data_IF_628178872079
#
_entry.id   IF_628178872079
#
_cell.length_a   1.000
_cell.length_b   1.000
_cell.length_c   1.000
_cell.angle_alpha   90.00
_cell.angle_beta   90.00
_cell.angle_gamma   90.00
#
_symmetry.space_group_name_H-M   'P 1'
#
loop_
_entity.id
_entity.type
_entity.pdbx_description
1 polymer ?
#
# COMPACT_ATOMS: atom_id res chain seq x y z
N UNK A 1 -3.90 20.23 -14.92
CA UNK A 1 -2.78 20.18 -15.33
C UNK A 1 -2.63 18.65 -15.85
N UNK A 2 -2.12 18.70 -16.81
CA UNK A 2 -1.80 16.75 -17.08
C UNK A 2 -0.66 16.47 -17.06
N UNK A 3 -0.24 15.50 -15.95
CA UNK A 3 1.11 15.35 -15.52
C UNK A 3 1.04 13.84 -16.04
N UNK A 4 2.47 13.09 -16.41
CA UNK A 4 2.72 12.10 -17.04
C UNK A 4 4.14 11.54 -15.88
N UNK A 5 3.77 10.50 -15.11
CA UNK A 5 5.27 9.55 -14.66
C UNK A 5 5.39 8.34 -14.81
N UNK A 6 6.68 7.75 -14.89
CA UNK A 6 6.43 6.40 -14.95
C UNK A 6 7.21 5.42 -13.95
N UNK A 7 6.98 4.38 -13.19
CA UNK A 7 7.22 3.94 -12.57
C UNK A 7 9.05 3.54 -12.17
N UNK A 8 9.08 3.09 -13.18
CA UNK A 8 10.75 2.88 -13.80
C UNK A 8 11.57 3.69 -13.74
N UNK A 9 11.19 5.21 -13.64
CA UNK A 9 12.03 6.15 -13.66
C UNK A 9 12.29 6.42 -11.72
N UNK A 10 11.55 6.23 -11.00
CA UNK A 10 11.66 6.26 -9.81
C UNK A 10 12.26 5.05 -9.15
N UNK A 11 13.28 5.28 -7.94
CA UNK A 11 13.73 3.97 -7.54
C UNK A 11 13.21 3.74 -6.37
N UNK A 12 13.10 2.77 -5.58
CA UNK A 12 12.41 2.32 -4.95
C UNK A 12 13.04 2.89 -3.27
N UNK A 13 12.22 3.43 -2.21
CA UNK A 13 12.70 4.13 -1.35
C UNK A 13 12.14 2.88 0.08
N UNK A 14 13.01 2.45 1.29
CA UNK A 14 12.71 1.88 2.39
C UNK A 14 11.52 2.08 2.93
N UNK A 15 11.31 1.23 3.80
CA UNK A 15 9.93 1.94 4.26
C UNK A 15 10.16 0.93 5.85
N UNK A 16 10.12 -0.20 5.93
CA UNK A 16 10.69 -0.83 7.07
C UNK A 16 11.26 -2.01 6.42
N UNK A 17 12.03 -3.00 7.56
CA UNK A 17 12.32 -4.52 6.74
C UNK A 17 11.60 -5.13 6.16
N UNK A 18 11.85 -5.51 4.69
CA UNK A 18 11.10 -6.30 3.56
C UNK A 18 10.44 -5.51 2.71
N UNK A 19 9.64 -4.17 3.16
CA UNK A 19 8.68 -3.67 2.34
C UNK A 19 9.52 -2.06 1.79
N UNK A 20 9.29 -1.86 0.39
CA UNK A 20 9.72 -0.90 -0.15
C UNK A 20 8.87 -0.06 -0.97
N UNK A 21 8.90 1.17 -1.11
CA UNK A 21 7.93 2.30 -2.18
C UNK A 21 8.43 3.15 -2.81
N UNK A 22 7.32 3.00 -4.07
CA UNK A 22 7.72 4.41 -5.13
C UNK A 22 6.52 5.25 -4.63
N UNK A 23 6.28 6.40 -4.68
CA UNK A 23 5.09 7.44 -4.37
C UNK A 23 4.94 8.40 -5.65
N UNK A 24 4.22 8.72 -6.28
CA UNK A 24 3.66 9.11 -7.03
C UNK A 24 2.61 10.67 -6.58
N UNK A 25 2.41 12.07 -6.40
CA UNK A 25 1.78 12.49 -6.01
C UNK A 25 0.90 13.83 -7.68
N UNK A 26 -0.63 13.35 -7.32
CA UNK A 26 -1.15 14.01 -8.15
C UNK A 26 -1.75 15.50 -7.56
N UNK A 27 -2.45 15.93 -8.23
CA UNK A 27 -3.00 17.54 -7.76
C UNK A 27 -3.81 17.56 -6.31
N UNK A 28 -4.41 15.88 -6.10
CA UNK A 28 -5.87 15.60 -5.70
C UNK A 28 -5.64 13.96 -4.83
N UNK A 29 -4.79 13.00 -5.72
CA UNK A 29 -4.36 11.75 -5.23
C UNK A 29 -2.87 11.74 -4.72
N UNK A 30 -2.78 11.16 -4.19
CA UNK A 30 -1.44 9.40 -4.03
C UNK A 30 -1.76 8.29 -4.87
N UNK A 31 -0.51 7.60 -5.20
CA UNK A 31 -0.40 6.78 -5.61
C UNK A 31 0.72 6.14 -4.81
N UNK A 32 0.87 4.79 -4.46
CA UNK A 32 2.05 4.13 -3.79
C UNK A 32 1.83 3.05 -4.39
N UNK A 33 2.81 2.70 -4.97
CA UNK A 33 3.58 1.19 -5.24
C UNK A 33 4.25 1.16 -4.67
N UNK A 34 4.06 -0.03 -3.82
CA UNK A 34 4.66 -0.91 -2.72
C UNK A 34 5.20 -2.60 -2.96
N UNK A 35 6.37 -2.64 -2.55
CA UNK A 35 6.77 -3.81 -2.70
C UNK A 35 6.91 -4.74 -1.36
N UNK A 36 6.09 -5.89 -1.03
CA UNK A 36 6.39 -6.75 0.29
C UNK A 36 7.44 -8.37 -0.37
N UNK A 37 8.54 -7.98 0.70
CA UNK A 37 9.24 -9.33 0.84
C UNK A 37 8.34 -10.36 0.77
N UNK A 38 8.84 -11.85 0.86
CA UNK A 38 8.28 -12.94 1.53
C UNK A 38 8.50 -13.01 3.02
N UNK A 39 9.30 -12.40 3.34
CA UNK A 39 9.57 -11.75 4.95
C UNK A 39 9.68 -10.65 5.38
N UNK A 40 8.48 -10.01 6.07
CA UNK A 40 9.32 -8.30 6.50
C UNK A 40 8.28 -8.37 7.73
N UNK A 41 8.43 -7.16 8.39
CA UNK A 41 7.96 -6.32 9.23
C UNK A 41 6.22 -5.72 9.28
N UNK A 42 5.56 -6.18 9.81
CA UNK A 42 4.03 -5.42 9.68
C UNK A 42 4.11 -3.73 10.41
N UNK A 43 3.31 -3.11 9.96
CA UNK A 43 2.44 -2.20 10.66
C UNK A 43 1.44 -1.59 10.54
N UNK A 44 0.72 -2.47 11.79
CA UNK A 44 -0.81 -2.09 12.07
C UNK A 44 -0.90 -0.69 12.27
N UNK A 45 -1.75 0.15 10.86
CA UNK A 45 -2.45 1.40 11.36
C UNK A 45 -3.53 1.49 10.73
N UNK A 46 -4.05 3.21 10.99
CA UNK A 46 -5.35 3.87 10.35
C UNK A 46 -4.56 4.77 9.93
N UNK A 47 -5.58 5.59 9.24
CA UNK A 47 -5.87 7.31 8.95
C UNK A 47 -7.05 7.20 8.84
N UNK A 48 -7.35 8.47 7.93
CA UNK A 48 -8.65 9.36 8.29
C UNK A 48 -9.02 9.59 7.06
N UNK A 49 -8.60 8.86 5.64
CA UNK A 49 -9.39 8.75 4.78
C UNK A 49 -9.63 7.21 3.99
N UNK A 50 -9.99 6.94 3.17
CA UNK A 50 -9.79 6.04 2.36
C UNK A 50 -8.58 5.66 2.02
N UNK A 51 -9.00 4.42 1.86
CA UNK A 51 -7.36 3.75 0.40
C UNK A 51 -7.94 2.27 0.09
N UNK A 52 -7.34 2.17 -1.29
CA UNK A 52 -8.17 1.15 -2.53
C UNK A 52 -6.78 0.75 -2.80
N UNK A 53 -6.65 -0.65 -2.20
CA UNK A 53 -5.43 -1.58 -2.56
C UNK A 53 -5.67 -2.22 -3.94
N UNK A 54 -4.94 -2.65 -4.85
CA UNK A 54 -4.97 -3.58 -6.10
C UNK A 54 -3.13 -3.99 -6.09
N UNK A 55 -3.17 -5.82 -6.05
CA UNK A 55 -2.47 -6.12 -6.18
C UNK A 55 -2.28 -6.69 -7.90
N UNK A 56 -1.04 -6.29 -7.74
CA UNK A 56 -0.58 -6.07 -9.66
C UNK A 56 0.33 -7.39 -9.44
N UNK A 57 1.00 -8.02 -8.75
CA UNK A 57 1.35 -9.71 -8.35
C UNK A 57 1.51 -10.19 -7.45
N UNK A 58 1.86 -11.35 -6.99
CA UNK A 58 1.78 -12.18 -5.83
C UNK A 58 0.84 -12.50 -5.15
N UNK A 59 0.58 -12.86 -3.71
CA UNK A 59 -0.28 -12.70 -3.05
C UNK A 59 -0.35 -12.29 -2.00
N UNK A 60 -1.18 -11.35 -1.21
CA UNK A 60 -1.52 -10.60 -0.10
C UNK A 60 -2.47 -11.11 0.62
N UNK A 61 -2.22 -11.33 1.70
CA UNK A 61 -3.24 -11.31 3.04
C UNK A 61 -3.30 -9.20 3.64
N UNK A 62 -4.68 -9.01 3.32
CA UNK A 62 -4.82 -7.60 3.99
C UNK A 62 -6.00 -8.06 5.41
N UNK A 63 -5.72 -7.41 6.65
CA UNK A 63 -5.96 -7.64 8.01
C UNK A 63 -6.56 -6.63 8.15
N UNK A 64 -7.99 -6.33 8.15
CA UNK A 64 -8.67 -4.83 7.82
C UNK A 64 -9.50 -5.08 9.63
N UNK A 65 -9.67 -3.99 10.18
CA UNK A 65 -10.53 -4.29 11.74
C UNK A 65 -12.18 -3.87 11.20
N UNK A 66 -12.89 -4.87 11.47
CA UNK A 66 -14.09 -4.52 11.58
C UNK A 66 -14.59 -3.77 12.32
N UNK A 67 -15.98 -3.72 12.78
CA UNK A 67 -17.10 -2.75 13.24
C UNK A 67 -16.38 -3.11 14.55
N UNK A 68 -16.58 -4.30 15.01
CA UNK A 68 -16.47 -4.63 16.56
C UNK A 68 -14.52 -4.81 16.90
N UNK A 69 -13.50 -4.01 15.74
CA UNK A 69 -12.36 -3.96 16.26
C UNK A 69 -11.74 -5.18 15.91
N UNK A 70 -12.75 -6.42 15.53
CA UNK A 70 -11.68 -7.48 15.22
C UNK A 70 -10.65 -7.76 13.67
N UNK A 71 -9.97 -8.08 13.39
CA UNK A 71 -8.87 -8.36 12.87
C UNK A 71 -9.34 -9.55 11.80
N UNK A 72 -9.97 -8.66 10.42
CA UNK A 72 -10.31 -10.06 9.41
C UNK A 72 -8.98 -9.72 7.85
N UNK A 73 -9.20 -11.30 7.70
CA UNK A 73 -7.99 -11.45 6.91
C UNK A 73 -8.66 -11.43 5.46
N UNK A 74 -8.11 -10.77 4.68
CA UNK A 74 -8.74 -11.05 3.00
C UNK A 74 -7.42 -11.19 2.47
N UNK A 75 -7.34 -12.35 2.04
CA UNK A 75 -6.45 -13.02 0.82
C UNK A 75 -6.44 -12.57 -0.75
N UNK A 76 -5.96 -11.60 -1.21
CA UNK A 76 -5.62 -11.28 -2.43
C UNK A 76 -4.71 -11.73 -3.46
N UNK A 77 -5.13 -12.07 -4.75
CA UNK A 77 -4.27 -12.59 -5.70
C UNK A 77 -4.01 -11.07 -6.40
N UNK A 78 -3.62 -11.44 -7.57
CA UNK A 78 -2.88 -10.55 -8.58
C UNK A 78 -4.50 -10.33 -9.20
N UNK A 79 -4.56 -8.40 -9.47
CA UNK A 79 -5.74 -8.67 -10.18
C UNK A 79 -6.72 -8.33 -8.98
N UNK A 80 -6.99 -8.88 -7.65
CA UNK A 80 -7.92 -8.08 -6.39
C UNK A 80 -7.64 -6.70 -5.94
N UNK A 81 -9.14 -6.09 -5.60
CA UNK A 81 -8.94 -4.92 -5.40
C UNK A 81 -9.76 -4.64 -4.14
N UNK A 82 -9.45 -3.87 -3.03
CA UNK A 82 -10.23 -3.86 -1.63
C UNK A 82 -10.07 -2.23 -1.19
N UNK A 83 -11.25 -2.19 -0.66
CA UNK A 83 -10.93 -0.78 -0.40
C UNK A 83 -11.30 -0.27 1.34
N UNK A 84 -10.55 0.00 1.71
CA UNK A 84 -10.22 0.10 3.30
C UNK A 84 -10.83 0.94 3.50
N UNK A 85 -12.06 1.30 4.85
CA UNK A 85 -12.48 2.26 4.85
C UNK A 85 -11.37 3.35 6.03
N UNK A 86 -12.18 4.95 5.75
CA UNK A 86 -11.05 5.49 6.92
C UNK A 86 -11.49 5.15 8.22
N UNK A 87 -10.45 5.29 8.95
CA UNK A 87 -10.44 4.67 10.09
C UNK A 87 -10.15 3.26 10.52
N UNK A 88 -10.08 2.16 9.41
CA UNK A 88 -9.99 1.10 10.02
C UNK A 88 -8.85 0.75 9.94
N UNK A 89 -8.38 0.27 11.13
CA UNK A 89 -7.05 -0.20 11.26
C UNK A 89 -6.69 -1.69 10.45
N UNK A 90 -5.67 -1.64 9.84
CA UNK A 90 -4.96 -2.51 9.13
C UNK A 90 -3.43 -2.69 8.66
N UNK A 91 -3.15 -3.75 8.04
CA UNK A 91 -1.62 -3.82 7.98
C UNK A 91 -1.90 -5.19 6.66
N UNK A 92 -1.18 -4.75 5.78
CA UNK A 92 -0.59 -6.09 4.72
C UNK A 92 0.51 -6.78 5.33
N UNK A 93 0.27 -8.65 4.81
CA UNK A 93 1.57 -9.33 5.04
C UNK A 93 0.93 -10.43 3.84
N UNK A 94 2.57 -10.46 3.34
CA UNK A 94 2.51 -11.50 2.12
C UNK A 94 2.38 -12.57 2.73
N UNK A 95 1.84 -13.79 1.41
CA UNK A 95 1.28 -14.74 2.47
C UNK A 95 1.84 -15.82 1.19
N UNK A 96 2.93 -15.44 0.08
CA UNK A 96 3.37 -16.45 -0.84
C UNK A 96 4.95 -16.10 -0.17
N UNK A 97 5.45 -17.32 -1.84
CA UNK A 97 7.16 -17.46 -1.43
C UNK A 97 7.73 -16.36 -2.53
N UNK A 98 6.76 -15.50 -2.95
CA UNK A 98 7.27 -14.42 -4.17
C UNK A 98 7.00 -12.78 -3.25
N UNK A 99 8.00 -11.65 -4.19
CA UNK A 99 7.50 -10.50 -3.39
C UNK A 99 5.81 -10.08 -4.10
N UNK A 100 5.56 -9.57 -3.57
CA UNK A 100 3.61 -8.68 -3.70
C UNK A 100 4.21 -7.34 -4.38
N UNK A 101 3.66 -7.19 -5.11
CA UNK A 101 3.67 -5.76 -5.86
C UNK A 101 2.02 -4.97 -5.53
N UNK A 102 1.91 -4.11 -4.64
CA UNK A 102 0.38 -3.66 -4.62
C UNK A 102 0.59 -2.33 -4.79
N UNK A 103 -0.75 -1.68 -5.21
CA UNK A 103 -1.09 -0.52 -5.62
C UNK A 103 -1.79 0.07 -4.72
N UNK A 104 -1.32 1.43 -3.90
CA UNK A 104 -2.07 1.74 -2.78
C UNK A 104 -2.79 3.62 -3.44
N UNK A 105 -3.85 3.83 -3.69
CA UNK A 105 -4.81 4.73 -4.04
C UNK A 105 -5.47 5.08 -3.21
N UNK A 106 -4.72 6.73 -2.73
CA UNK A 106 -5.38 7.43 -1.59
C UNK A 106 -5.94 8.97 -2.46
N UNK A 107 -7.36 8.83 -2.17
CA UNK A 107 -8.27 10.13 -2.44
C UNK A 107 -7.98 11.32 -1.77
N UNK A 108 -6.49 11.42 -1.49
CA UNK A 108 -5.69 12.69 -0.53
C UNK A 108 -4.06 12.76 -1.06
N UNK A 109 -3.98 13.90 -1.27
CA UNK A 109 -2.13 14.02 -0.86
C UNK A 109 -1.99 13.66 0.68
N UNK A 110 -1.10 12.85 0.41
CA UNK A 110 0.14 12.01 1.13
C UNK A 110 1.98 12.76 0.98
N UNK A 111 2.54 13.73 1.20
CA UNK A 111 3.32 14.35 0.79
C UNK A 111 4.45 13.84 1.82
N UNK A 112 4.12 13.30 2.94
CA UNK A 112 4.60 12.49 4.35
C UNK A 112 5.24 11.52 3.60
N UNK A 113 5.02 10.63 2.44
CA UNK A 113 5.58 9.09 1.84
C UNK A 113 6.50 9.57 1.03
N UNK A 114 6.80 10.34 0.49
CA UNK A 114 7.83 10.83 -0.39
C UNK A 114 9.05 10.77 -0.07
N UNK A 115 10.42 10.34 -0.26
CA UNK A 115 11.49 9.67 0.15
C UNK A 115 12.05 11.26 0.95
N UNK A 116 12.20 10.96 2.36
CA UNK A 116 12.92 12.39 2.59
C UNK A 116 14.57 12.75 1.69
N UNK A 117 14.66 14.13 1.89
CA UNK A 117 15.48 14.79 1.26
C UNK A 117 16.62 14.85 2.26
N UNK A 118 17.75 14.33 2.04
CA UNK A 118 18.68 14.38 3.30
C UNK A 118 19.66 15.49 2.55
#
# INVERSE_FOLDING_TARGET
MIATENWDALEWAPVRRGVERKVILTSATTLQLIRFQPSHDINPHAHDHEQIAYILSGTLDYFVANEKGEMVAHRMAAGSTLAIPAGARHYGQNAGSEPVLNLDIFPVRRPELLPRKK
#
